data_IF_716637094333
#
_entry.id   IF_716637094333
#
_cell.length_a   1.000
_cell.length_b   1.000
_cell.length_c   1.000
_cell.angle_alpha   90.00
_cell.angle_beta   90.00
_cell.angle_gamma   90.00
#
_symmetry.space_group_name_H-M   'P 1'
#
loop_
_entity.id
_entity.type
_entity.pdbx_description
1 polymer ?
#
# COMPACT_ATOMS: atom_id res chain seq x y z
N UNK A 1 -43.98 -14.99 61.51
CA UNK A 1 -43.36 -15.25 62.54
C UNK A 1 -42.46 -16.45 62.02
N UNK A 2 -40.99 -16.10 61.61
CA UNK A 2 -40.15 -15.34 60.65
C UNK A 2 -39.54 -15.66 59.34
N UNK A 3 -39.34 -15.03 58.88
CA UNK A 3 -39.02 -14.75 56.96
C UNK A 3 -37.69 -14.91 57.48
N UNK A 4 -36.75 -15.37 56.88
CA UNK A 4 -35.14 -15.33 56.63
C UNK A 4 -34.75 -14.74 55.19
N UNK A 5 -33.75 -13.88 55.45
CA UNK A 5 -33.42 -12.23 54.71
C UNK A 5 -32.30 -12.57 53.93
N UNK A 6 -32.43 -13.14 52.73
CA UNK A 6 -31.39 -12.90 51.55
C UNK A 6 -30.68 -11.43 51.54
N UNK A 7 -29.79 -11.40 52.45
CA UNK A 7 -28.96 -10.10 52.29
C UNK A 7 -27.92 -10.28 51.01
N UNK A 8 -28.49 -9.54 49.76
CA UNK A 8 -27.84 -9.23 49.07
C UNK A 8 -27.23 -8.06 49.64
N UNK A 9 -25.36 -7.88 49.29
CA UNK A 9 -25.04 -6.70 49.30
C UNK A 9 -24.72 -5.68 48.37
N UNK A 10 -25.53 -4.52 48.77
CA UNK A 10 -25.85 -3.48 47.46
C UNK A 10 -24.58 -2.96 47.30
N UNK A 11 -24.20 -2.95 45.96
CA UNK A 11 -23.02 -2.16 45.50
C UNK A 11 -23.46 -0.33 45.86
N UNK A 12 -22.58 0.38 46.79
CA UNK A 12 -23.16 1.77 47.08
C UNK A 12 -22.70 2.61 46.16
N UNK A 13 -22.05 2.54 45.29
CA UNK A 13 -21.70 3.52 44.03
C UNK A 13 -22.79 3.95 43.05
N UNK A 14 -24.20 3.53 43.64
CA UNK A 14 -25.44 4.09 42.55
C UNK A 14 -26.59 4.23 43.34
N UNK A 15 -26.49 5.73 44.12
CA UNK A 15 -27.49 6.76 44.29
C UNK A 15 -26.84 8.13 43.94
N UNK A 16 -27.85 9.11 43.04
CA UNK A 16 -27.27 10.07 42.52
C UNK A 16 -28.67 10.99 42.76
N UNK A 17 -28.78 11.58 43.11
CA UNK A 17 -30.20 12.58 43.30
C UNK A 17 -30.35 13.18 41.92
N UNK A 18 -31.72 13.43 41.58
CA UNK A 18 -32.28 14.16 40.55
C UNK A 18 -31.97 15.54 40.64
N UNK A 19 -31.50 16.14 41.51
CA UNK A 19 -30.92 17.79 41.72
C UNK A 19 -29.23 18.23 41.81
N UNK A 20 -28.64 16.82 41.29
CA UNK A 20 -27.33 17.19 41.20
C UNK A 20 -26.56 17.77 39.57
N UNK A 21 -26.66 18.74 39.74
CA UNK A 21 -27.05 19.58 38.19
C UNK A 21 -25.95 20.31 37.84
N UNK A 22 -24.76 20.66 39.12
CA UNK A 22 -23.27 20.99 39.28
C UNK A 22 -22.22 19.72 39.26
N UNK A 23 -21.94 19.84 37.75
CA UNK A 23 -20.89 18.54 37.12
C UNK A 23 -19.36 19.65 37.41
N UNK A 24 -18.79 19.02 38.33
CA UNK A 24 -17.75 19.39 39.02
C UNK A 24 -16.73 19.53 37.75
N UNK A 25 -16.29 20.34 36.84
CA UNK A 25 -15.78 20.28 35.71
C UNK A 25 -14.40 19.97 35.94
N UNK A 26 -13.80 20.26 37.00
CA UNK A 26 -12.54 19.70 37.40
C UNK A 26 -12.24 18.17 37.81
N UNK A 27 -13.65 17.96 38.72
CA UNK A 27 -13.63 16.22 38.54
C UNK A 27 -13.81 15.56 37.63
N UNK A 28 -14.62 16.06 36.52
CA UNK A 28 -14.97 15.50 35.19
C UNK A 28 -13.70 15.69 33.98
N UNK A 29 -12.40 16.63 34.28
CA UNK A 29 -11.63 16.64 33.85
C UNK A 29 -10.19 15.98 34.38
N UNK A 30 -10.16 15.45 35.75
CA UNK A 30 -9.13 14.96 36.43
C UNK A 30 -9.63 13.03 36.22
N UNK A 31 -10.89 12.77 36.01
CA UNK A 31 -11.53 11.54 35.41
C UNK A 31 -11.39 11.48 34.12
N UNK A 32 -11.26 12.27 33.09
CA UNK A 32 -10.78 12.23 31.54
C UNK A 32 -9.52 11.69 31.52
N UNK A 33 -8.60 13.00 32.15
CA UNK A 33 -6.69 12.50 31.96
C UNK A 33 -6.56 11.36 32.82
N UNK A 34 -7.64 10.77 34.31
CA UNK A 34 -7.43 9.27 34.83
C UNK A 34 -7.19 8.12 33.63
N UNK A 35 -8.41 8.82 32.54
CA UNK A 35 -9.09 7.45 31.98
C UNK A 35 -8.18 7.63 30.95
N UNK A 36 -7.67 8.75 30.32
CA UNK A 36 -6.64 8.60 29.30
C UNK A 36 -5.24 8.06 29.36
N UNK A 37 -4.78 8.58 30.73
CA UNK A 37 -3.84 7.63 31.07
C UNK A 37 -3.52 6.33 31.44
N UNK A 38 -5.07 5.48 31.86
CA UNK A 38 -5.20 4.25 31.73
C UNK A 38 -5.61 3.49 30.92
N UNK A 39 -5.97 4.27 29.63
CA UNK A 39 -5.91 3.82 27.94
C UNK A 39 -4.85 3.56 27.53
N UNK A 40 -4.20 4.60 27.89
CA UNK A 40 -2.17 4.82 27.88
C UNK A 40 -1.75 3.52 27.92
N UNK A 41 -1.88 3.38 29.16
CA UNK A 41 -1.42 1.81 29.81
C UNK A 41 -1.81 0.71 29.53
N UNK A 42 -3.42 0.85 29.12
CA UNK A 42 -3.91 -0.57 28.88
C UNK A 42 -3.39 -0.79 27.18
N UNK A 43 -3.39 0.17 26.21
CA UNK A 43 -2.73 0.08 25.30
C UNK A 43 -1.36 -0.27 25.67
N UNK A 44 -0.37 -0.11 26.02
CA UNK A 44 1.06 0.18 26.00
C UNK A 44 1.02 -1.58 26.88
N UNK A 45 0.26 -2.50 27.67
CA UNK A 45 0.40 -3.63 28.43
C UNK A 45 -0.39 -4.60 27.22
N UNK A 46 -1.18 -4.21 26.25
CA UNK A 46 -1.58 -4.71 25.05
C UNK A 46 -1.06 -5.07 24.37
N UNK A 47 -0.13 -3.85 24.04
CA UNK A 47 1.21 -4.17 22.92
C UNK A 47 2.51 -5.04 23.01
N UNK A 48 2.45 -4.97 24.72
CA UNK A 48 3.60 -5.38 24.95
C UNK A 48 3.42 -7.18 25.38
N UNK A 49 1.76 -7.52 25.63
CA UNK A 49 1.67 -8.76 26.04
C UNK A 49 0.99 -9.20 24.64
N UNK A 50 0.95 -8.37 23.64
CA UNK A 50 -0.16 -9.06 22.04
C UNK A 50 1.09 -10.38 21.96
N UNK A 51 0.41 -11.44 21.20
CA UNK A 51 1.29 -12.43 20.80
C UNK A 51 1.72 -11.63 19.69
N UNK A 52 2.53 -12.23 19.30
CA UNK A 52 3.16 -11.92 17.65
C UNK A 52 2.19 -12.57 17.07
N UNK A 53 1.95 -11.81 15.47
CA UNK A 53 1.12 -12.32 14.85
C UNK A 53 2.32 -13.24 14.16
N UNK A 54 1.99 -14.31 14.19
CA UNK A 54 2.34 -15.56 13.29
C UNK A 54 1.51 -15.45 12.20
N UNK A 55 2.08 -14.70 11.09
CA UNK A 55 1.62 -14.42 9.23
C UNK A 55 0.93 -12.76 9.37
N UNK A 56 0.36 -13.15 8.51
CA UNK A 56 -0.24 -11.99 7.79
C UNK A 56 -1.19 -11.45 7.94
N UNK A 57 -1.97 -12.40 8.84
CA UNK A 57 -3.34 -11.95 8.86
C UNK A 57 -4.30 -12.13 10.16
N UNK A 58 -5.38 -11.93 10.75
CA UNK A 58 -5.73 -11.60 12.00
C UNK A 58 -6.90 -12.73 11.92
N UNK A 59 -7.29 -14.02 12.91
CA UNK A 59 -8.01 -14.84 12.71
C UNK A 59 -9.44 -14.07 13.74
N UNK A 60 -10.36 -14.02 12.93
CA UNK A 60 -11.39 -13.26 14.02
C UNK A 60 -12.09 -13.60 14.79
N UNK A 61 -12.37 -13.21 16.14
CA UNK A 61 -12.77 -14.10 17.10
C UNK A 61 -15.00 -14.70 16.52
N UNK A 62 -14.85 -13.87 15.32
CA UNK A 62 -16.25 -14.03 15.50
C UNK A 62 -16.32 -15.07 14.06
N UNK A 63 -16.54 -15.71 13.51
CA UNK A 63 -16.82 -16.32 12.06
C UNK A 63 -17.84 -15.66 10.85
N UNK A 64 -17.36 -15.07 10.25
CA UNK A 64 -18.32 -14.12 9.68
C UNK A 64 -18.40 -15.25 8.47
N UNK A 65 -18.43 -16.27 7.46
CA UNK A 65 -18.48 -16.62 6.64
C UNK A 65 -18.64 -18.11 6.96
N UNK A 66 -19.58 -18.88 7.72
CA UNK A 66 -19.70 -20.40 8.64
C UNK A 66 -19.08 -21.32 7.41
N UNK A 67 -19.94 -20.91 5.52
CA UNK A 67 -19.59 -21.81 4.59
C UNK A 67 -18.48 -22.16 3.94
N UNK A 68 -17.23 -21.50 4.63
CA UNK A 68 -15.66 -21.27 4.06
C UNK A 68 -14.72 -21.35 5.39
N UNK A 69 -15.48 -21.38 6.96
CA UNK A 69 -14.93 -21.83 7.80
C UNK A 69 -13.71 -22.28 8.31
N UNK A 70 -13.74 -23.70 7.28
CA UNK A 70 -13.09 -24.67 7.26
C UNK A 70 -11.93 -24.54 6.12
N UNK A 71 -11.25 -23.04 5.47
CA UNK A 71 -10.80 -22.73 4.81
C UNK A 71 -9.57 -21.65 5.36
N UNK A 72 -8.69 -22.27 5.40
CA UNK A 72 -7.38 -21.44 5.41
C UNK A 72 -6.46 -20.77 4.66
N UNK A 73 -6.38 -19.60 4.39
CA UNK A 73 -5.30 -19.28 3.71
C UNK A 73 -4.24 -20.03 3.23
N UNK A 74 -4.28 -20.53 2.00
CA UNK A 74 -2.97 -21.46 1.05
C UNK A 74 -3.45 -23.20 1.76
N UNK A 75 -4.36 -23.58 2.29
CA UNK A 75 -5.57 -24.75 2.18
C UNK A 75 -4.85 -25.47 1.30
N UNK A 76 -4.76 -25.19 -0.19
CA UNK A 76 -4.78 -26.23 -1.12
C UNK A 76 -3.10 -25.56 -1.81
N UNK A 77 -2.25 -24.84 -1.34
CA UNK A 77 -0.96 -24.81 -1.64
C UNK A 77 0.17 -26.32 -1.60
N UNK A 78 0.96 -26.05 -2.27
CA UNK A 78 1.78 -27.27 -2.33
C UNK A 78 3.08 -26.74 -1.50
N UNK A 79 3.15 -27.57 -0.44
CA UNK A 79 4.10 -27.17 0.74
C UNK A 79 5.40 -28.35 0.66
N UNK A 80 6.10 -27.81 0.11
CA UNK A 80 7.71 -28.40 -0.32
C UNK A 80 9.07 -28.06 0.11
N UNK A 81 9.88 -28.44 0.41
CA UNK A 81 10.89 -27.60 0.70
C UNK A 81 11.11 -26.27 1.44
N UNK A 82 10.47 -25.60 2.18
CA UNK A 82 10.73 -24.87 2.44
C UNK A 82 9.58 -23.61 1.85
N UNK A 83 9.14 -23.90 0.76
CA UNK A 83 8.02 -23.24 -0.21
C UNK A 83 6.92 -23.56 -0.07
N UNK A 84 5.90 -22.48 -0.39
CA UNK A 84 4.52 -22.71 -0.31
C UNK A 84 3.61 -22.20 -1.33
N UNK A 85 3.37 -22.33 -2.62
CA UNK A 85 2.88 -22.76 -3.65
C UNK A 85 1.84 -22.77 -3.85
N UNK A 86 1.09 -21.97 -4.34
CA UNK A 86 -0.25 -22.08 -4.90
C UNK A 86 -0.33 -22.59 -6.35
N UNK A 87 -0.17 -23.68 -6.96
CA UNK A 87 -0.21 -24.35 -7.63
C UNK A 87 -1.00 -23.65 -9.37
N UNK A 88 -1.73 -23.34 -9.24
CA UNK A 88 -3.04 -22.54 -10.30
C UNK A 88 -2.07 -21.22 -10.66
N UNK A 89 -2.27 -20.40 -9.54
CA UNK A 89 -1.39 -18.78 -9.57
C UNK A 89 -0.05 -19.06 -9.81
N UNK A 90 0.82 -19.63 -9.30
CA UNK A 90 2.30 -19.05 -9.95
C UNK A 90 2.46 -20.14 -11.61
N UNK A 91 2.04 -21.18 -11.68
CA UNK A 91 2.52 -21.71 -12.70
C UNK A 91 1.43 -21.10 -14.11
N UNK A 92 0.31 -20.70 -14.06
CA UNK A 92 0.01 -20.01 -15.18
C UNK A 92 0.78 -18.38 -15.03
N UNK A 93 1.23 -17.83 -13.86
CA UNK A 93 1.01 -16.57 -14.06
C UNK A 93 2.85 -16.35 -14.58
N UNK A 94 3.06 -17.38 -14.10
CA UNK A 94 5.14 -17.81 -14.32
C UNK A 94 5.22 -18.38 -16.27
N UNK A 95 3.93 -19.17 -16.31
CA UNK A 95 3.78 -19.44 -17.88
C UNK A 95 4.15 -18.11 -18.77
N UNK A 96 2.48 -17.76 -18.41
CA UNK A 96 2.33 -16.15 -18.78
C UNK A 96 3.54 -15.18 -18.72
N UNK A 97 4.07 -15.29 -18.37
CA UNK A 97 5.61 -13.97 -17.92
C UNK A 97 6.57 -14.75 -18.93
N UNK A 98 6.86 -15.93 -18.35
CA UNK A 98 7.89 -16.15 -19.78
C UNK A 98 7.44 -16.46 -20.76
N UNK A 99 6.70 -16.78 -21.76
CA UNK A 99 5.79 -16.75 -23.04
C UNK A 99 6.04 -15.00 -23.25
N UNK A 100 5.43 -14.06 -22.42
CA UNK A 100 5.62 -12.40 -22.61
C UNK A 100 7.12 -12.02 -22.76
N UNK A 101 7.59 -12.82 -22.10
CA UNK A 101 9.43 -12.29 -22.22
C UNK A 101 10.28 -12.71 -23.28
N UNK A 102 9.81 -13.96 -23.85
CA UNK A 102 10.29 -15.20 -24.80
C UNK A 102 10.12 -14.16 -26.24
N UNK A 103 8.69 -13.65 -26.32
CA UNK A 103 8.12 -12.66 -27.44
C UNK A 103 8.68 -11.72 -27.67
N UNK A 104 9.23 -10.83 -26.41
CA UNK A 104 9.52 -9.94 -26.43
C UNK A 104 11.08 -9.61 -26.54
N UNK A 105 11.59 -10.60 -26.75
CA UNK A 105 13.25 -10.65 -27.10
C UNK A 105 13.52 -11.27 -28.04
N UNK A 106 12.42 -12.41 -28.89
CA UNK A 106 12.81 -13.05 -30.25
C UNK A 106 11.83 -12.63 -30.96
N UNK A 107 10.70 -12.05 -31.28
CA UNK A 107 10.16 -11.57 -32.01
C UNK A 107 10.02 -10.26 -32.12
N UNK A 108 10.84 -9.47 -33.26
CA UNK A 108 11.27 -8.09 -34.03
C UNK A 108 10.28 -7.31 -33.44
N UNK A 109 8.50 -7.56 -34.29
CA UNK A 109 7.60 -6.71 -34.02
C UNK A 109 6.82 -6.65 -32.87
N UNK A 110 7.57 -6.57 -31.92
CA UNK A 110 7.01 -7.31 -30.73
C UNK A 110 6.67 -5.08 -30.32
N UNK A 111 7.77 -4.63 -30.34
CA UNK A 111 7.83 -3.01 -29.95
C UNK A 111 6.42 -2.30 -31.05
N UNK A 112 6.47 -2.23 -32.01
CA UNK A 112 5.22 -1.95 -32.79
C UNK A 112 3.88 -2.59 -32.16
N UNK A 113 3.88 -3.64 -32.31
CA UNK A 113 2.84 -4.73 -31.85
C UNK A 113 2.48 -3.59 -30.65
N UNK A 114 2.91 -3.74 -29.29
CA UNK A 114 2.75 -2.97 -28.12
C UNK A 114 2.68 -1.25 -28.13
N UNK A 115 2.74 -0.80 -29.18
CA UNK A 115 2.96 0.52 -29.84
C UNK A 115 1.09 0.65 -29.81
N UNK A 116 0.89 -0.13 -31.13
CA UNK A 116 -0.49 0.10 -31.37
C UNK A 116 -1.64 -0.13 -30.40
N UNK A 117 -1.50 -1.44 -29.73
CA UNK A 117 -2.10 -1.59 -28.07
C UNK A 117 -2.10 -0.54 -27.55
N UNK A 118 -1.08 0.20 -27.27
CA UNK A 118 -0.91 1.54 -26.60
C UNK A 118 -2.03 2.82 -26.95
N UNK A 119 -1.42 3.23 -28.15
CA UNK A 119 -2.85 4.08 -28.73
C UNK A 119 -4.16 3.76 -29.10
N UNK A 120 -4.39 2.13 -29.25
CA UNK A 120 -5.48 1.80 -28.82
C UNK A 120 -6.04 2.12 -27.59
N UNK A 121 -5.57 1.80 -26.95
CA UNK A 121 -6.30 1.79 -25.35
C UNK A 121 -6.47 3.19 -25.05
N UNK A 122 -5.35 4.37 -25.40
CA UNK A 122 -5.23 5.64 -25.52
C UNK A 122 -6.48 6.51 -26.13
N UNK A 123 -6.00 5.89 -27.27
CA UNK A 123 -7.34 6.49 -27.92
C UNK A 123 -8.78 5.91 -27.63
N UNK A 124 -9.33 5.20 -27.53
CA UNK A 124 -10.22 4.54 -27.30
C UNK A 124 -11.25 4.54 -26.03
N UNK A 125 -9.83 3.88 -24.68
CA UNK A 125 -10.32 3.88 -23.42
C UNK A 125 -9.98 5.18 -22.64
N UNK A 126 -9.35 6.21 -23.17
CA UNK A 126 -8.70 7.10 -22.66
C UNK A 126 -9.20 7.62 -21.35
N UNK A 127 -10.89 8.05 -21.54
CA UNK A 127 -11.89 8.95 -20.90
C UNK A 127 -12.17 8.19 -20.06
N UNK A 128 -11.87 6.05 -19.87
CA UNK A 128 -12.12 5.31 -18.83
C UNK A 128 -11.20 5.52 -17.97
N UNK A 129 -10.06 5.77 -17.80
CA UNK A 129 -9.23 5.67 -17.25
C UNK A 129 -9.68 7.00 -16.11
N UNK A 130 -9.41 8.15 -17.16
CA UNK A 130 -9.71 9.47 -15.92
C UNK A 130 -10.73 9.41 -15.34
N UNK A 131 -11.84 8.97 -15.80
CA UNK A 131 -13.47 8.60 -14.80
C UNK A 131 -12.86 7.68 -13.55
N UNK A 132 -12.26 6.39 -14.18
CA UNK A 132 -11.83 5.88 -13.00
C UNK A 132 -11.33 6.37 -12.13
N UNK A 133 -9.96 7.44 -12.12
CA UNK A 133 -9.58 7.84 -11.41
C UNK A 133 -10.01 8.69 -10.42
N UNK A 134 -11.10 9.19 -11.03
CA UNK A 134 -11.89 10.63 -10.60
C UNK A 134 -13.14 9.48 -9.43
N UNK A 135 -13.24 9.00 -9.86
CA UNK A 135 -14.30 7.24 -9.25
C UNK A 135 -13.74 7.37 -8.05
N UNK A 136 -12.47 6.62 -8.00
CA UNK A 136 -11.75 5.91 -7.01
C UNK A 136 -11.09 7.14 -5.81
N UNK A 137 -10.99 8.16 -6.41
CA UNK A 137 -10.80 9.28 -5.25
C UNK A 137 -12.13 9.67 -4.57
N UNK A 138 -12.84 9.82 -5.29
CA UNK A 138 -14.58 10.14 -4.65
C UNK A 138 -15.13 9.30 -3.83
N UNK A 139 -14.52 7.65 -4.13
CA UNK A 139 -15.14 6.77 -3.06
C UNK A 139 -13.96 6.77 -1.71
N UNK A 140 -13.06 6.67 -2.46
CA UNK A 140 -12.03 7.30 -1.01
C UNK A 140 -12.19 8.25 -0.07
N UNK A 141 -12.40 9.46 -0.58
CA UNK A 141 -13.12 10.64 0.14
C UNK A 141 -14.25 10.12 1.09
N UNK A 142 -15.20 9.02 0.04
CA UNK A 142 -16.57 8.97 0.83
C UNK A 142 -16.28 8.14 2.27
N UNK A 143 -15.56 6.88 2.27
CA UNK A 143 -14.91 6.18 3.46
C UNK A 143 -14.16 7.63 4.06
N UNK A 144 -13.36 8.15 3.76
CA UNK A 144 -13.09 8.67 4.47
C UNK A 144 -13.66 9.80 5.58
N UNK A 145 -15.02 10.43 4.81
CA UNK A 145 -15.67 11.23 5.89
C UNK A 145 -16.98 11.10 6.09
N UNK A 146 -17.51 9.83 5.53
CA UNK A 146 -18.74 8.80 5.96
C UNK A 146 -18.66 7.98 7.19
N UNK A 147 -19.94 7.85 8.07
CA UNK A 147 -19.92 6.88 8.96
C UNK A 147 -18.81 5.72 8.82
N UNK A 148 -18.18 5.14 7.70
CA UNK A 148 -17.64 3.69 7.39
C UNK A 148 -16.37 4.29 7.76
N UNK A 149 -15.37 5.63 7.77
CA UNK A 149 -14.42 5.83 8.35
C UNK A 149 -13.87 5.80 9.87
N UNK A 150 -15.12 5.59 10.87
CA UNK A 150 -14.95 5.15 12.09
C UNK A 150 -14.85 4.01 12.63
N UNK A 151 -14.87 2.63 11.26
CA UNK A 151 -14.42 1.49 11.51
C UNK A 151 -12.85 1.11 11.65
N UNK A 152 -12.88 0.66 12.54
CA UNK A 152 -11.42 0.53 12.79
C UNK A 152 -10.98 -0.94 12.21
N UNK A 153 -9.77 -0.96 11.41
CA UNK A 153 -9.51 -2.01 11.07
C UNK A 153 -9.22 -3.41 12.08
N UNK A 154 -9.09 -4.82 12.27
CA UNK A 154 -9.57 -5.45 12.91
C UNK A 154 -10.30 -5.94 14.13
N UNK A 155 -11.46 -5.21 13.81
CA UNK A 155 -12.21 -4.65 14.92
C UNK A 155 -12.36 -3.88 16.09
N UNK A 156 -14.25 -3.49 16.39
CA UNK A 156 -14.14 -2.26 17.33
C UNK A 156 -13.14 -2.30 18.59
N UNK A 157 -12.24 -3.22 19.31
CA UNK A 157 -11.32 -3.30 20.16
C UNK A 157 -10.12 -2.80 20.34
N UNK A 158 -10.00 -3.42 18.24
CA UNK A 158 -8.43 -3.50 17.44
C UNK A 158 -7.66 -1.85 17.77
N UNK A 159 -6.67 -1.77 18.55
CA UNK A 159 -5.13 -1.12 18.83
C UNK A 159 -4.43 -0.90 17.35
N UNK A 160 -3.95 0.61 17.38
CA UNK A 160 -2.90 0.30 16.32
C UNK A 160 -1.41 -0.43 16.89
N UNK A 161 -0.93 -0.81 15.76
CA UNK A 161 0.45 -1.53 16.20
C UNK A 161 1.39 -1.13 16.53
N UNK A 162 1.67 -0.25 15.44
CA UNK A 162 2.76 1.18 15.56
C UNK A 162 2.00 2.32 16.02
N UNK A 163 2.78 2.70 16.64
CA UNK A 163 2.83 4.46 16.93
C UNK A 163 2.61 5.56 15.71
N UNK A 164 1.90 6.21 15.70
CA UNK A 164 1.32 7.44 14.63
C UNK A 164 2.32 7.75 13.90
N UNK A 165 3.62 8.20 14.70
CA UNK A 165 4.74 8.85 13.77
C UNK A 165 5.62 7.78 13.01
N UNK A 166 5.64 6.33 13.64
CA UNK A 166 6.49 5.27 13.19
C UNK A 166 5.45 4.83 11.32
N UNK A 167 4.38 4.85 11.95
CA UNK A 167 3.15 4.54 10.48
C UNK A 167 3.48 5.39 9.58
N UNK A 168 3.13 7.06 9.61
CA UNK A 168 3.81 7.73 8.53
C UNK A 168 5.07 8.03 7.73
N UNK A 169 6.21 7.55 8.84
CA UNK A 169 7.36 7.56 8.70
C UNK A 169 7.29 5.68 7.22
N UNK A 170 7.15 5.10 7.81
CA UNK A 170 6.73 3.39 7.02
C UNK A 170 5.94 3.59 5.83
N UNK A 171 4.86 4.51 5.57
CA UNK A 171 4.30 5.01 4.50
C UNK A 171 4.83 5.95 3.43
N UNK A 172 5.85 6.73 3.94
CA UNK A 172 6.57 7.96 2.93
C UNK A 172 8.01 6.76 3.11
N UNK A 173 8.09 6.14 3.31
CA UNK A 173 9.17 5.10 2.93
C UNK A 173 9.01 4.24 2.03
N UNK A 174 7.86 3.89 1.59
CA UNK A 174 7.22 2.70 1.11
C UNK A 174 6.84 3.52 -0.34
N UNK A 175 6.42 4.62 -0.01
CA UNK A 175 5.92 5.82 -1.50
C UNK A 175 7.37 6.45 -1.70
N UNK A 176 8.18 6.34 -1.54
CA UNK A 176 9.47 7.14 -1.94
C UNK A 176 10.16 6.04 -2.98
N UNK A 177 9.27 5.54 -3.87
CA UNK A 177 10.07 4.83 -5.21
C UNK A 177 11.18 4.89 -6.47
N UNK A 178 11.75 4.62 -6.64
CA UNK A 178 12.15 5.49 -8.30
C UNK A 178 11.57 5.95 -8.80
N UNK A 179 10.49 5.83 -9.05
CA UNK A 179 9.57 6.66 -9.85
C UNK A 179 9.52 8.12 -9.36
N UNK A 180 10.04 8.83 -8.23
CA UNK A 180 10.12 9.95 -7.56
C UNK A 180 11.19 10.76 -7.91
N UNK A 181 12.21 9.70 -7.74
CA UNK A 181 13.37 10.33 -8.07
C UNK A 181 13.43 10.10 -9.56
N UNK A 182 12.96 9.34 -10.46
CA UNK A 182 13.18 9.65 -11.84
C UNK A 182 11.79 10.90 -12.46
N UNK A 183 10.48 10.43 -12.36
CA UNK A 183 9.73 11.47 -12.71
C UNK A 183 9.83 12.76 -11.97
N UNK A 184 9.64 12.94 -10.66
CA UNK A 184 10.02 14.12 -10.08
C UNK A 184 10.85 15.19 -10.66
N UNK A 185 11.91 14.51 -11.37
CA UNK A 185 12.65 15.92 -12.37
C UNK A 185 11.78 16.00 -13.70
N UNK A 186 11.90 14.94 -14.10
CA UNK A 186 11.73 14.38 -15.79
C UNK A 186 10.11 15.02 -16.29
N UNK A 187 9.22 14.83 -15.27
CA UNK A 187 7.81 15.42 -15.65
C UNK A 187 7.59 16.60 -15.66
N UNK A 188 7.98 16.98 -14.26
CA UNK A 188 7.57 18.70 -14.54
C UNK A 188 8.55 19.05 -15.71
N UNK A 189 9.42 18.75 -16.39
CA UNK A 189 10.46 19.29 -17.26
C UNK A 189 9.89 19.01 -18.55
N UNK A 190 9.48 17.90 -18.53
CA UNK A 190 8.54 17.14 -19.89
C UNK A 190 7.41 18.20 -20.04
N UNK A 191 6.22 18.58 -19.41
CA UNK A 191 5.24 19.22 -19.25
C UNK A 191 5.72 20.57 -19.74
N UNK A 192 6.62 21.39 -18.95
CA UNK A 192 7.40 22.62 -19.40
C UNK A 192 7.41 22.59 -20.91
N UNK A 193 8.23 22.26 -21.31
CA UNK A 193 8.35 21.80 -22.93
C UNK A 193 7.17 21.49 -23.72
N UNK A 194 5.91 20.60 -23.59
CA UNK A 194 4.88 20.30 -23.59
C UNK A 194 3.45 20.20 -22.96
N UNK A 195 2.98 21.84 -22.95
CA UNK A 195 2.36 21.91 -21.61
C UNK A 195 0.95 21.06 -21.91
N UNK A 196 0.10 20.68 -20.75
CA UNK A 196 -0.93 19.79 -21.18
C UNK A 196 -2.16 20.91 -22.76
N UNK A 197 -2.71 20.88 -23.38
CA UNK A 197 -3.76 21.55 -23.74
C UNK A 197 -4.30 21.80 -23.18
N UNK A 198 -4.94 21.59 -22.00
CA UNK A 198 -6.15 22.14 -21.05
C UNK A 198 -5.79 23.15 -20.69
N UNK A 199 -4.53 24.15 -20.54
CA UNK A 199 -4.09 25.20 -19.89
C UNK A 199 -3.78 25.98 -21.18
N UNK A 200 -3.43 25.39 -22.47
CA UNK A 200 -3.85 26.46 -23.42
C UNK A 200 -2.53 27.83 -23.29
N UNK A 201 -1.88 27.44 -22.79
CA UNK A 201 -0.34 27.96 -22.74
C UNK A 201 1.07 27.55 -23.81
N UNK A 202 1.89 28.52 -23.71
CA UNK A 202 2.82 28.48 -24.73
C UNK A 202 4.15 27.77 -24.19
N UNK A 203 4.77 27.16 -24.71
CA UNK A 203 6.01 26.12 -24.07
C UNK A 203 6.95 26.35 -24.01
N UNK A 204 7.75 26.82 -22.69
CA UNK A 204 8.97 27.34 -22.00
C UNK A 204 8.56 28.62 -21.48
N UNK A 205 7.21 29.16 -21.40
CA UNK A 205 6.87 30.54 -21.12
C UNK A 205 6.52 30.25 -19.30
N UNK A 206 6.64 31.17 -18.73
CA UNK A 206 6.19 31.38 -16.97
C UNK A 206 5.36 30.84 -16.38
N UNK A 207 3.93 30.68 -17.56
CA UNK A 207 3.04 30.26 -16.88
C UNK A 207 2.82 28.58 -17.78
N UNK A 208 3.56 28.30 -18.79
CA UNK A 208 4.16 26.51 -18.63
C UNK A 208 4.42 25.99 -17.47
N UNK A 209 5.54 26.75 -16.72
CA UNK A 209 5.94 25.84 -15.39
C UNK A 209 5.21 25.97 -14.32
N UNK A 210 3.52 27.14 -14.19
CA UNK A 210 2.71 26.88 -13.17
C UNK A 210 2.09 25.39 -13.65
N UNK A 211 1.42 25.55 -15.60
CA UNK A 211 0.89 24.38 -15.65
C UNK A 211 1.47 22.65 -15.82
N UNK A 212 2.92 22.51 -15.62
CA UNK A 212 3.92 21.48 -15.67
C UNK A 212 3.71 21.19 -13.96
N UNK A 213 3.93 21.85 -12.71
CA UNK A 213 3.25 21.34 -11.83
C UNK A 213 1.83 21.21 -11.17
N UNK A 214 1.31 21.69 -11.95
CA UNK A 214 -0.18 21.53 -11.54
C UNK A 214 -1.09 20.09 -12.54
N UNK A 215 -0.01 19.50 -13.15
CA UNK A 215 -0.15 18.28 -13.87
C UNK A 215 0.62 17.58 -13.39
N UNK A 216 1.91 17.57 -12.81
CA UNK A 216 2.69 16.43 -12.23
C UNK A 216 1.79 16.36 -10.85
N UNK A 217 1.19 17.46 -9.96
CA UNK A 217 0.95 17.53 -8.77
C UNK A 217 -0.78 16.33 -9.10
N UNK A 218 -1.12 16.79 -9.88
CA UNK A 218 -2.69 15.72 -10.54
C UNK A 218 -1.51 14.34 -10.60
N UNK A 219 -0.90 14.01 -11.10
CA UNK A 219 -0.71 12.43 -11.27
C UNK A 219 0.21 12.13 -9.62
N UNK A 220 0.97 12.69 -9.01
CA UNK A 220 1.58 12.29 -7.76
C UNK A 220 0.82 12.70 -6.49
N UNK A 221 -0.22 13.63 -6.77
CA UNK A 221 -0.89 14.04 -5.45
C UNK A 221 -2.32 12.97 -5.07
N UNK A 222 -3.33 13.71 -4.57
CA UNK A 222 -4.01 12.96 -3.74
C UNK A 222 -5.09 11.66 -4.73
N UNK A 223 -4.88 11.67 -5.99
CA UNK A 223 -5.50 10.95 -6.64
C UNK A 223 -4.51 9.71 -7.21
N UNK A 224 -3.39 9.53 -7.32
CA UNK A 224 -2.71 8.55 -6.92
C UNK A 224 -2.33 7.38 -5.62
N UNK A 225 -2.45 8.24 -4.63
CA UNK A 225 -2.73 7.87 -3.09
C UNK A 225 -4.03 7.44 -2.73
N UNK A 226 -5.07 8.13 -3.52
CA UNK A 226 -6.29 7.41 -3.36
C UNK A 226 -6.36 5.84 -3.84
N UNK A 227 -5.81 5.33 -5.22
CA UNK A 227 -6.05 4.05 -5.40
C UNK A 227 -5.34 3.45 -4.55
N UNK A 228 -4.28 3.42 -4.15
CA UNK A 228 -3.37 2.90 -2.82
C UNK A 228 -4.17 2.71 -1.21
N UNK A 229 -4.77 3.98 -0.75
CA UNK A 229 -5.39 3.75 0.04
C UNK A 229 -7.15 3.23 0.29
N UNK A 230 -7.44 3.12 -1.21
CA UNK A 230 -9.09 2.37 -1.48
C UNK A 230 -8.80 0.82 -1.78
N UNK A 231 -7.00 0.32 -1.91
CA UNK A 231 -6.79 -0.69 -1.98
C UNK A 231 -6.56 -1.26 -0.84
N UNK A 232 -6.01 -0.72 -0.24
CA UNK A 232 -5.57 -0.99 1.18
C UNK A 232 -6.22 -1.37 2.24
N UNK A 233 -7.46 -0.44 1.85
CA UNK A 233 -8.26 -0.45 2.88
C UNK A 233 -9.37 -1.92 1.99
N UNK A 234 -9.48 -1.96 1.13
CA UNK A 234 -10.37 -3.13 0.73
C UNK A 234 -9.63 -4.81 1.29
N UNK A 235 -8.16 -4.74 0.93
CA UNK A 235 -7.41 -5.98 1.78
C UNK A 235 -7.58 -5.97 3.17
N UNK A 236 -7.12 -5.08 4.02
CA UNK A 236 -7.25 -5.00 5.25
C UNK A 236 -8.68 -5.20 5.85
N UNK A 237 -9.29 -4.94 4.95
CA UNK A 237 -10.85 -4.74 5.87
C UNK A 237 -11.61 -6.61 5.76
N UNK A 238 -11.04 -6.75 4.49
CA UNK A 238 -11.81 -8.29 4.58
C UNK A 238 -10.50 -9.46 4.88
N UNK A 239 -9.17 -9.07 5.03
CA UNK A 239 -8.59 -9.36 6.15
C UNK A 239 -8.28 -9.86 7.49
N UNK A 240 -8.83 -8.36 8.22
CA UNK A 240 -8.79 -7.73 9.41
C UNK A 240 -9.76 -8.06 10.22
N UNK A 241 -11.11 -7.31 9.34
CA UNK A 241 -12.65 -7.62 10.23
C UNK A 241 -13.54 -8.51 9.69
N UNK A 242 -12.81 -9.45 8.51
CA UNK A 242 -13.76 -10.41 7.68
C UNK A 242 -13.11 -11.79 7.75
N UNK A 243 -11.67 -11.51 8.20
CA UNK A 243 -11.47 -13.22 8.51
C UNK A 243 -10.72 -13.87 6.86
N UNK A 244 -10.79 -13.39 5.84
CA UNK A 244 -10.03 -13.81 4.46
C UNK A 244 -9.05 -13.85 4.31
N UNK A 245 -8.32 -14.80 3.38
CA UNK A 245 -6.87 -14.39 3.14
C UNK A 245 -6.68 -13.35 2.59
N UNK A 246 -5.19 -12.54 2.87
CA UNK A 246 -5.08 -11.30 2.85
C UNK A 246 -4.30 -11.21 0.56
N UNK A 247 -5.81 -11.53 0.06
CA UNK A 247 -5.39 -11.49 -1.56
C UNK A 247 -6.41 -11.11 -2.12
N UNK A 248 -6.31 -10.54 -3.42
CA UNK A 248 -7.10 -9.74 -4.27
C UNK A 248 -8.37 -10.55 -4.31
N UNK A 249 -8.70 -11.60 -4.37
CA UNK A 249 -9.81 -12.69 -4.54
C UNK A 249 -10.72 -12.14 -3.01
N UNK A 250 -10.23 -11.60 -1.94
CA UNK A 250 -10.66 -11.36 -0.78
C UNK A 250 -11.92 -10.97 -1.17
N UNK A 251 -11.61 -9.58 -2.04
CA UNK A 251 -12.24 -8.33 -2.10
C UNK A 251 -12.98 -8.67 -2.64
N UNK A 252 -13.54 -9.39 -3.61
CA UNK A 252 -14.73 -10.00 -4.37
C UNK A 252 -15.50 -11.02 -4.23
N UNK A 253 -15.50 -11.24 -2.58
CA UNK A 253 -16.17 -12.03 -1.52
C UNK A 253 -17.58 -11.65 -1.84
N UNK A 254 -17.86 -10.69 -1.89
CA UNK A 254 -19.36 -10.11 -1.69
C UNK A 254 -20.01 -10.57 -3.35
N UNK A 255 -19.36 -10.45 -3.92
CA UNK A 255 -20.21 -10.92 -5.17
C UNK A 255 -20.07 -12.39 -5.62
N UNK A 256 -18.56 -12.89 -5.26
CA UNK A 256 -18.87 -14.29 -5.62
C UNK A 256 -18.86 -15.31 -4.33
N UNK A 257 -18.52 -15.02 -3.38
CA UNK A 257 -19.17 -16.06 -2.24
C UNK A 257 -17.95 -17.33 -2.15
N UNK A 258 -18.34 -18.07 -1.63
CA UNK A 258 -17.06 -19.22 -1.90
C UNK A 258 -16.72 -19.79 -3.33
N UNK A 259 -16.89 -19.00 -4.16
CA UNK A 259 -16.62 -18.59 -5.68
C UNK A 259 -14.88 -18.38 -5.70
N UNK A 260 -14.21 -17.58 -4.75
CA UNK A 260 -13.54 -16.91 -4.50
C UNK A 260 -12.14 -17.79 -4.64
N UNK A 261 -12.64 -19.55 -3.91
CA UNK A 261 -11.77 -20.59 -3.78
C UNK A 261 -11.52 -21.09 -5.07
N UNK A 262 -12.22 -20.81 -5.93
CA UNK A 262 -12.21 -21.78 -7.54
C UNK A 262 -11.46 -20.83 -8.50
N UNK A 263 -11.80 -20.90 -9.73
CA UNK A 263 -10.93 -20.07 -10.74
C UNK A 263 -11.49 -18.90 -11.08
N UNK A 264 -12.67 -18.39 -10.90
CA UNK A 264 -12.74 -16.56 -10.26
C UNK A 264 -11.35 -16.31 -9.95
N UNK A 265 -11.03 -16.76 -8.74
CA UNK A 265 -10.44 -16.03 -7.88
C UNK A 265 -9.19 -16.18 -7.71
N UNK A 266 -8.42 -17.63 -9.02
CA UNK A 266 -7.24 -18.00 -9.23
C UNK A 266 -6.96 -16.80 -10.62
N UNK A 267 -8.12 -16.64 -11.34
CA UNK A 267 -7.70 -15.15 -12.54
C UNK A 267 -7.46 -13.88 -11.84
N UNK A 268 -8.14 -13.70 -10.57
CA UNK A 268 -8.02 -12.77 -10.10
C UNK A 268 -6.84 -12.19 -9.37
N UNK A 269 -6.00 -13.53 -8.65
CA UNK A 269 -5.14 -13.00 -8.34
C UNK A 269 -3.94 -13.39 -9.31
N UNK A 270 -3.96 -14.00 -10.61
CA UNK A 270 -3.56 -14.35 -11.39
C UNK A 270 -3.08 -12.79 -12.23
N UNK A 271 -3.93 -12.20 -12.26
CA UNK A 271 -3.73 -10.88 -13.14
C UNK A 271 -3.32 -9.69 -11.95
N UNK A 272 -3.23 -10.03 -10.67
CA UNK A 272 -2.74 -8.86 -9.44
C UNK A 272 -1.13 -9.49 -9.75
N UNK A 273 -0.72 -11.11 -10.21
CA UNK A 273 0.43 -11.16 -10.05
C UNK A 273 1.26 -10.40 -11.17
N UNK A 274 0.57 -10.58 -12.18
CA UNK A 274 0.89 -10.48 -13.44
C UNK A 274 0.77 -8.27 -13.40
N UNK A 275 -0.08 -7.75 -12.74
CA UNK A 275 0.00 -6.77 -13.30
C UNK A 275 0.89 -5.86 -11.91
N UNK A 276 1.19 -6.94 -10.69
CA UNK A 276 2.60 -6.23 -9.97
C UNK A 276 3.80 -6.40 -10.32
N UNK A 277 4.01 -7.51 -11.51
CA UNK A 277 5.04 -7.72 -11.92
C UNK A 277 5.65 -7.04 -12.63
N UNK A 278 4.71 -6.79 -13.94
CA UNK A 278 4.83 -5.22 -14.84
C UNK A 278 5.06 -4.34 -13.99
N UNK A 279 4.38 -3.78 -12.80
CA UNK A 279 4.96 -2.48 -12.18
C UNK A 279 6.16 -2.18 -12.00
N UNK A 280 6.13 -3.44 -11.01
CA UNK A 280 7.59 -3.63 -10.56
C UNK A 280 9.04 -3.47 -11.51
N UNK A 281 8.72 -4.71 -13.04
CA UNK A 281 9.77 -4.50 -13.76
C UNK A 281 10.35 -2.96 -14.18
N UNK A 282 9.32 -1.95 -14.72
CA UNK A 282 9.21 -1.15 -15.10
C UNK A 282 9.87 0.38 -14.12
N UNK A 283 9.61 0.29 -13.12
CA UNK A 283 10.01 0.83 -11.93
C UNK A 283 11.71 0.77 -11.83
N UNK A 284 12.08 -1.10 -11.86
CA UNK A 284 13.48 -1.58 -12.07
C UNK A 284 14.28 -1.16 -13.02
N UNK A 285 13.77 -1.29 -14.34
CA UNK A 285 14.22 -0.57 -15.44
C UNK A 285 14.54 0.83 -15.65
N UNK A 286 13.33 1.58 -15.01
CA UNK A 286 13.99 3.30 -14.99
C UNK A 286 15.20 3.23 -14.18
N UNK A 287 15.34 2.65 -12.60
CA UNK A 287 16.29 2.59 -12.13
C UNK A 287 17.41 2.71 -12.28
N UNK A 288 17.69 1.52 -12.98
CA UNK A 288 19.11 0.58 -13.75
C UNK A 288 19.50 1.85 -15.07
N UNK A 289 18.73 2.25 -15.44
CA UNK A 289 18.82 3.34 -16.14
C UNK A 289 19.19 4.68 -15.78
N UNK A 290 18.75 4.91 -15.09
CA UNK A 290 18.97 6.05 -13.91
C UNK A 290 20.71 6.09 -12.91
N UNK A 291 21.00 4.67 -12.87
CA UNK A 291 22.18 4.16 -12.26
C UNK A 291 22.86 4.65 -12.88
N UNK A 292 22.70 3.65 -14.49
CA UNK A 292 23.88 3.67 -15.54
C UNK A 292 24.18 4.97 -15.91
N UNK A 293 23.43 5.82 -16.45
CA UNK A 293 23.38 7.39 -16.74
C UNK A 293 24.11 8.01 -15.48
N UNK A 294 24.34 7.82 -14.83
CA UNK A 294 24.30 8.85 -13.33
C UNK A 294 26.23 8.33 -13.16
N UNK A 295 26.60 7.11 -13.04
CA UNK A 295 27.74 6.31 -13.17
C UNK A 295 28.43 6.84 -14.38
N UNK A 296 28.14 6.96 -15.38
CA UNK A 296 28.94 7.34 -16.79
C UNK A 296 28.71 8.62 -16.39
N UNK A 297 27.81 9.80 -16.03
CA UNK A 297 28.54 10.98 -15.93
C UNK A 297 29.54 11.24 -14.90
N UNK A 298 29.91 10.19 -13.74
CA UNK A 298 30.52 10.61 -12.70
C UNK A 298 31.93 9.52 -12.84
N UNK A 299 31.71 8.64 -13.62
CA UNK A 299 32.65 7.65 -13.63
C UNK A 299 33.22 7.53 -15.01
N UNK A 300 32.30 7.63 -15.90
CA UNK A 300 32.99 7.21 -17.13
C UNK A 300 32.54 6.01 -17.88
N UNK A 301 31.76 5.10 -16.80
CA UNK A 301 30.89 3.62 -16.70
C UNK A 301 30.00 3.63 -18.32
N UNK A 302 29.80 2.71 -19.16
CA UNK A 302 29.10 2.36 -19.53
C UNK A 302 27.69 2.35 -19.32
N UNK A 303 26.65 3.28 -20.59
CA UNK A 303 25.40 3.04 -20.08
C UNK A 303 24.15 2.23 -21.00
N UNK A 304 24.99 1.76 -21.65
CA UNK A 304 24.18 0.78 -22.75
C UNK A 304 23.08 -0.08 -22.29
N UNK A 305 22.23 -1.26 -23.08
CA UNK A 305 21.59 -1.92 -22.36
C UNK A 305 22.83 -3.18 -21.58
N UNK A 306 23.38 -3.38 -22.12
CA UNK A 306 24.34 -4.14 -21.27
C UNK A 306 25.09 -4.38 -20.17
N UNK A 307 25.25 -3.39 -19.56
CA UNK A 307 25.80 -2.43 -18.35
C UNK A 307 24.54 -1.97 -17.74
N UNK A 308 23.22 -1.86 -18.68
CA UNK A 308 22.10 -1.98 -17.21
C UNK A 308 21.70 -3.14 -16.75
N UNK A 309 21.68 -3.98 -17.62
CA UNK A 309 21.50 -5.89 -17.56
C UNK A 309 22.28 -6.19 -16.12
N UNK A 310 23.56 -5.61 -16.67
CA UNK A 310 24.54 -6.11 -15.01
C UNK A 310 24.18 -5.49 -13.45
N UNK A 311 23.96 -4.10 -13.90
CA UNK A 311 23.10 -4.13 -13.11
C UNK A 311 22.24 -4.37 -12.36
N UNK A 312 21.03 -4.17 -12.86
CA UNK A 312 19.59 -5.25 -12.71
C UNK A 312 20.33 -7.01 -11.65
N UNK A 313 21.24 -7.32 -12.74
CA UNK A 313 21.60 -8.72 -12.06
C UNK A 313 22.40 -8.80 -10.72
N UNK A 314 22.58 -7.70 -10.82
CA UNK A 314 23.91 -7.48 -9.05
C UNK A 314 23.24 -6.98 -8.04
N UNK A 315 22.14 -6.03 -8.56
CA UNK A 315 21.44 -5.50 -7.47
C UNK A 315 20.09 -6.24 -6.93
N UNK A 316 19.57 -7.20 -7.88
CA UNK A 316 18.82 -8.13 -7.41
C UNK A 316 19.60 -9.63 -6.97
N UNK A 317 20.57 -9.77 -7.46
CA UNK A 317 21.64 -10.79 -6.54
C UNK A 317 21.95 -10.27 -4.90
N UNK A 318 21.93 -9.36 -5.06
CA UNK A 318 22.18 -8.94 -3.64
C UNK A 318 21.39 -8.62 -2.70
N UNK A 319 20.00 -8.04 -3.50
CA UNK A 319 19.03 -8.45 -2.68
C UNK A 319 18.59 -9.60 -2.00
N UNK A 320 18.45 -10.58 -3.23
CA UNK A 320 18.05 -11.82 -3.00
C UNK A 320 18.73 -12.57 -1.79
N UNK A 321 20.02 -12.69 -1.68
CA UNK A 321 21.16 -12.77 -0.92
C UNK A 321 20.21 -12.45 0.97
N UNK A 322 20.49 -11.14 0.49
CA UNK A 322 20.11 -10.66 2.16
C UNK A 322 18.51 -11.34 2.31
N UNK A 323 17.71 -11.68 1.39
CA UNK A 323 16.32 -12.00 1.73
C UNK A 323 16.92 -13.41 1.95
N UNK A 324 17.39 -14.16 1.25
CA UNK A 324 17.66 -15.69 1.71
C UNK A 324 18.93 -15.58 2.97
N UNK A 325 19.52 -14.84 3.35
CA UNK A 325 20.51 -14.84 4.36
C UNK A 325 19.68 -14.64 5.95
N UNK A 326 18.43 -13.98 5.74
CA UNK A 326 17.10 -13.91 6.99
C UNK A 326 17.74 -12.23 7.43
N UNK A 327 18.11 -11.54 6.51
CA UNK A 327 18.58 -10.13 6.86
C UNK A 327 17.51 -9.53 7.28
N UNK A 328 16.27 -9.35 7.71
CA UNK A 328 15.43 -8.64 7.90
C UNK A 328 16.06 -7.14 8.65
N UNK A 329 16.88 -7.45 9.43
CA UNK A 329 17.65 -6.08 10.27
C UNK A 329 18.45 -5.53 8.91
N UNK A 330 19.07 -6.04 8.03
CA UNK A 330 19.91 -5.34 7.02
C UNK A 330 18.78 -5.01 6.27
N UNK A 331 17.41 -5.38 5.53
CA UNK A 331 16.52 -4.90 5.01
C UNK A 331 15.99 -3.54 5.49
N UNK A 332 15.31 -3.64 6.71
CA UNK A 332 15.23 -2.44 7.82
C UNK A 332 16.13 -1.50 7.83
N UNK A 333 17.58 -1.72 7.87
CA UNK A 333 18.67 -0.69 8.07
C UNK A 333 18.91 0.59 6.59
N UNK A 334 18.52 -0.82 5.40
CA UNK A 334 18.76 0.03 3.97
C UNK A 334 17.27 0.86 3.91
N UNK A 335 16.24 0.48 4.08
CA UNK A 335 15.29 1.24 4.31
C UNK A 335 15.10 2.61 5.00
N UNK A 336 15.79 2.55 6.31
CA UNK A 336 16.06 3.86 7.21
C UNK A 336 17.02 4.61 6.85
N UNK A 337 18.04 4.27 5.95
CA UNK A 337 19.53 4.72 5.03
C UNK A 337 18.53 5.70 4.29
N UNK A 338 17.76 4.60 3.60
CA UNK A 338 17.17 5.23 2.17
C UNK A 338 16.62 6.52 2.55
N UNK A 339 15.62 6.58 3.28
CA UNK A 339 14.41 8.20 4.31
C UNK A 339 15.76 8.75 4.57
N UNK A 340 16.73 8.71 5.00
CA UNK A 340 17.49 9.82 5.55
C UNK A 340 18.28 10.30 4.52
N UNK A 341 19.09 9.28 3.50
CA UNK A 341 19.46 9.97 2.45
C UNK A 341 18.76 10.63 1.16
N UNK A 342 17.11 10.53 1.07
CA UNK A 342 16.65 11.18 0.33
C UNK A 342 16.00 12.89 1.50
N UNK A 343 14.90 12.56 2.55
CA UNK A 343 15.35 14.07 3.78
C UNK A 343 16.81 14.60 3.16
N UNK A 344 17.76 14.12 3.18
CA UNK A 344 18.94 14.75 3.37
C UNK A 344 19.01 15.63 2.19
N UNK A 345 18.78 14.49 0.67
CA UNK A 345 19.04 15.26 -0.71
C UNK A 345 18.04 16.38 -1.03
N UNK A 346 17.03 15.95 -0.12
CA UNK A 346 15.75 17.28 -0.54
C UNK A 346 16.31 18.74 0.03
N UNK A 347 16.88 18.18 1.33
CA UNK A 347 17.22 19.49 2.14
C UNK A 347 18.50 20.35 1.04
N UNK A 348 18.96 19.79 0.93
CA UNK A 348 20.51 20.16 -0.47
C UNK A 348 19.74 20.68 -1.07
N UNK A 349 19.20 20.09 -2.37
CA UNK A 349 18.50 20.52 -3.06
C UNK A 349 17.51 22.19 -2.73
N UNK A 350 16.82 21.91 -1.84
CA UNK A 350 15.97 23.33 -1.16
C UNK A 350 17.21 24.35 -1.25
N UNK A 351 18.32 24.10 0.09
CA UNK A 351 19.12 24.87 0.18
C UNK A 351 19.87 26.07 -0.99
N UNK A 352 20.53 24.61 -2.11
CA UNK A 352 21.58 25.10 -2.99
C UNK A 352 21.03 25.70 -4.50
N UNK A 353 19.59 24.89 -4.72
CA UNK A 353 18.49 25.79 -5.30
C UNK A 353 17.75 26.99 -5.12
N UNK A 354 17.42 27.40 -6.68
CA UNK A 354 16.98 28.79 -6.69
C UNK A 354 15.52 29.01 -5.70
N UNK A 355 15.88 29.24 -4.35
CA UNK A 355 15.05 29.77 -2.79
C UNK A 355 14.35 30.45 -3.09
#
# INVERSE_FOLDING_TARGET
>A
MDADDTGAEVDPRIHRSPDDTDINLTEATLALHDWEEEEERRRSEAIANRKSFEGLQIDPDIDFYPEVSDREPGDRNIVRAGFDIHPQVTFWASGFLVVFICLSIFVDATQDFFSEILDFINGSLGWFYILDFNIFLLVAMYFAFSRYGKIKLGGPFALPEFSTVSWYAMLLSAGLGIGLMFWGVAEPIFHYTSPAPLFDVEPGSIDAGKAALATTYLHWGVHGWALYGLTALALGFFAYNRGLPLTFRSIFYPILGPRIYGPWGHAIDILTVIATLFGLATSLGFGAQQAAAGLNKLFGMPDNLGFQILLILAITGLATISVVAGLDAGVKRLSELNIWLAGAFLIFVLLVGPT
#
